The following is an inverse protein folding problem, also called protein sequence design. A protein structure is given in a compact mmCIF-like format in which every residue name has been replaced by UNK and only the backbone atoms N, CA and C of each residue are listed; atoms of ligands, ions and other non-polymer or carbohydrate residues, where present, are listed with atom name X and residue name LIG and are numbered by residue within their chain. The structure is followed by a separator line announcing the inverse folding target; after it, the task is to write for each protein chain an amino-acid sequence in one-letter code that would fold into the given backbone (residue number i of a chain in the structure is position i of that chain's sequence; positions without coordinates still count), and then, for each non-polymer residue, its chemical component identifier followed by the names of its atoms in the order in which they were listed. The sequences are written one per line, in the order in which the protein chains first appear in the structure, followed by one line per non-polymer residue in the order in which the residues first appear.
data_IF_524427122097
#
_entry.id   IF_524427122097
#
_cell.length_a   1.000
_cell.length_b   1.000
_cell.length_c   1.000
_cell.angle_alpha   90.00
_cell.angle_beta   90.00
_cell.angle_gamma   90.00
#
_symmetry.space_group_name_H-M   'P 1'
#
loop_
_entity.id
_entity.type
_entity.pdbx_description
1 polymer ?
#
# COMPACT_ATOMS: atom_id res chain seq x y z
N UNK A 1 20.49 -4.71 -7.06
CA UNK A 1 19.27 -4.67 -6.55
C UNK A 1 18.42 -6.28 -6.13
N UNK A 2 18.37 -6.15 -5.20
CA UNK A 2 17.91 -7.93 -5.16
C UNK A 2 16.65 -8.35 -3.84
N UNK A 3 15.18 -8.05 -4.31
CA UNK A 3 14.62 -9.18 -3.40
C UNK A 3 13.36 -9.01 -4.60
N UNK A 4 13.75 -10.40 -5.64
CA UNK A 4 12.64 -10.45 -6.32
C UNK A 4 11.95 -12.26 -5.56
N UNK A 5 10.86 -11.54 -5.29
CA UNK A 5 9.96 -12.61 -4.27
C UNK A 5 10.15 -14.24 -3.48
N UNK A 6 11.56 -14.19 -3.69
CA UNK A 6 11.55 -15.31 -2.82
C UNK A 6 11.31 -15.94 -1.43
N UNK A 7 11.22 -14.82 -0.79
CA UNK A 7 10.65 -14.92 0.53
C UNK A 7 10.04 -13.52 1.18
N UNK A 8 8.43 -13.81 0.43
CA UNK A 8 7.78 -12.84 0.80
C UNK A 8 6.58 -12.84 1.35
N UNK A 9 6.20 -12.41 2.50
CA UNK A 9 4.72 -13.13 2.87
C UNK A 9 3.52 -11.79 2.40
N UNK A 10 2.28 -12.51 1.96
CA UNK A 10 1.67 -11.97 1.65
C UNK A 10 0.99 -10.98 2.75
N UNK A 11 0.52 -9.94 2.62
CA UNK A 11 -0.16 -8.88 3.98
C UNK A 11 -1.81 -8.86 3.57
N UNK A 12 -2.20 -8.31 2.07
CA UNK A 12 -3.43 -8.05 1.49
C UNK A 12 -3.31 -8.21 -0.38
N UNK A 13 -4.27 -8.61 -0.91
CA UNK A 13 -4.59 -9.12 -1.88
C UNK A 13 -6.40 -8.43 -2.09
N UNK A 14 -6.26 -8.43 -3.63
CA UNK A 14 -7.67 -8.07 -4.42
C UNK A 14 -7.16 -8.84 -5.81
N UNK A 15 -8.31 -8.30 -6.78
CA UNK A 15 -8.16 -8.90 -8.19
C UNK A 15 -7.08 -8.10 -8.76
N UNK A 16 -7.15 -7.03 -8.55
CA UNK A 16 -5.84 -5.45 -9.02
C UNK A 16 -5.03 -5.36 -8.41
N UNK A 17 -4.51 -5.99 -7.42
CA UNK A 17 -3.03 -6.35 -6.87
C UNK A 17 -2.81 -6.54 -5.25
N UNK A 18 -1.78 -6.45 -4.67
CA UNK A 18 -1.63 -7.38 -3.74
C UNK A 18 -0.43 -6.29 -3.34
N UNK A 19 -0.02 -6.15 -1.64
CA UNK A 19 1.12 -5.93 -0.71
C UNK A 19 1.36 -7.19 -0.24
N UNK A 20 2.91 -6.94 -0.38
CA UNK A 20 3.48 -8.03 0.60
C UNK A 20 4.60 -7.39 1.51
N UNK A 21 4.31 -8.42 2.23
CA UNK A 21 5.83 -8.13 3.58
C UNK A 21 7.11 -8.93 3.39
N UNK A 22 8.49 -8.04 2.91
CA UNK A 22 9.51 -8.52 3.03
C UNK A 22 10.62 -8.63 4.10
N UNK A 23 10.37 -9.72 4.70
CA UNK A 23 11.14 -9.87 6.20
C UNK A 23 12.31 -9.88 6.28
N UNK A 24 13.07 -9.94 5.08
CA UNK A 24 14.94 -9.93 5.03
C UNK A 24 15.01 -7.94 5.59
N UNK A 25 14.73 -7.31 4.30
CA UNK A 25 14.39 -5.78 4.34
C UNK A 25 13.42 -4.94 5.11
N UNK A 26 13.33 -5.64 5.81
CA UNK A 26 11.66 -4.55 6.50
C UNK A 26 10.85 -3.31 5.73
N UNK A 27 10.45 -4.09 4.54
CA UNK A 27 9.62 -3.36 3.30
C UNK A 27 8.64 -3.98 3.11
N UNK A 28 7.45 -2.91 2.68
CA UNK A 28 6.76 -3.47 1.94
C UNK A 28 6.33 -3.76 0.25
N UNK A 29 6.17 -4.55 -0.55
CA UNK A 29 5.92 -4.47 -1.45
C UNK A 29 4.60 -4.17 -2.20
N UNK A 30 4.32 -3.03 -2.85
CA UNK A 30 3.21 -3.23 -3.55
C UNK A 30 3.06 -3.65 -4.94
N UNK A 31 2.60 -4.69 -5.34
CA UNK A 31 2.08 -4.76 -6.44
C UNK A 31 0.55 -4.55 -7.12
N UNK A 32 1.01 -3.94 -8.40
CA UNK A 32 -0.16 -2.64 -8.88
C UNK A 32 0.27 -2.29 -10.64
N UNK A 33 -0.54 -2.61 -11.04
CA UNK A 33 -0.98 -2.15 -12.83
C UNK A 33 0.45 -3.04 -12.98
N UNK A 34 0.86 -4.30 -13.13
CA UNK A 34 1.76 -4.67 -13.42
C UNK A 34 3.38 -4.35 -13.02
N UNK A 35 3.52 -3.51 -11.64
CA UNK A 35 4.55 -2.77 -11.46
C UNK A 35 4.46 -3.41 -9.86
N UNK A 36 6.05 -3.19 -9.54
CA UNK A 36 5.94 -3.85 -8.33
C UNK A 36 6.83 -2.40 -7.49
N UNK A 37 6.74 -1.56 -6.15
CA UNK A 37 6.84 -0.86 -6.09
C UNK A 37 7.27 -0.81 -4.32
N UNK A 38 8.76 -0.79 -4.27
CA UNK A 38 8.71 -0.78 -2.32
C UNK A 38 8.50 0.49 -1.71
N UNK A 39 8.05 -0.02 -0.26
CA UNK A 39 8.35 1.16 0.80
C UNK A 39 8.90 0.52 2.13
N UNK A 40 9.72 1.64 1.99
CA UNK A 40 9.16 1.41 4.01
C UNK A 40 8.06 1.76 4.57
N UNK A 41 7.94 1.48 5.72
CA UNK A 41 6.29 1.76 6.62
C UNK A 41 5.99 2.74 6.23
N UNK A 42 6.67 3.68 6.98
CA UNK A 42 6.46 5.41 7.06
C UNK A 42 6.20 5.90 5.86
N UNK A 43 7.28 5.28 4.73
CA UNK A 43 6.29 5.84 3.55
C UNK A 43 5.25 4.89 2.91
N UNK A 44 4.81 3.65 3.00
CA UNK A 44 3.79 3.09 2.58
C UNK A 44 2.47 4.09 3.48
N UNK A 45 2.46 4.15 4.76
CA UNK A 45 1.37 4.83 4.77
C UNK A 45 0.99 6.74 4.88
N UNK A 46 2.33 7.15 4.13
CA UNK A 46 2.24 8.50 3.58
C UNK A 46 1.31 8.46 2.21
N UNK A 47 1.94 7.75 1.47
CA UNK A 47 1.80 6.99 0.19
C UNK A 47 -0.17 6.53 0.05
N UNK A 48 -0.32 5.64 1.25
CA UNK A 48 -1.77 6.28 1.57
C UNK A 48 -2.83 7.11 1.74
N UNK A 49 -1.75 7.71 3.07
CA UNK A 49 -2.66 9.17 2.82
C UNK A 49 -2.66 10.14 1.64
N UNK A 50 -1.63 10.20 0.57
CA UNK A 50 -1.84 10.75 -0.05
C UNK A 50 -3.08 10.05 -0.87
N UNK A 51 -2.69 9.01 -1.41
CA UNK A 51 -4.11 8.34 -2.28
C UNK A 51 -5.55 8.95 -1.90
N UNK A 52 -5.74 8.60 -0.43
CA UNK A 52 -6.80 8.83 0.24
C UNK A 52 -7.30 10.66 0.20
N UNK A 53 -6.35 11.37 -0.47
CA UNK A 53 -6.67 12.52 -0.01
C UNK A 53 -7.08 13.17 -1.44
N UNK A 54 -6.96 12.03 -2.75
CA UNK A 54 -7.27 12.30 -4.25
C UNK A 54 -9.09 12.55 -4.55
N UNK A 55 -9.44 14.21 -4.79
CA UNK A 55 -10.75 13.86 -4.99
C UNK A 55 -11.78 13.59 -6.09
N UNK A 56 -11.65 12.44 -5.95
CA UNK A 56 -12.28 11.68 -7.14
C UNK A 56 -13.58 11.75 -7.64
N UNK A 57 -14.54 12.87 -6.20
CA UNK A 57 -15.72 13.50 -7.03
C UNK A 57 -15.60 14.58 -7.92
N UNK A 58 -14.64 15.45 -7.82
CA UNK A 58 -14.02 16.17 -8.63
C UNK A 58 -13.51 15.99 -9.89
N UNK A 59 -12.80 14.75 -10.07
CA UNK A 59 -12.62 14.29 -11.18
C UNK A 59 -13.34 13.33 -12.18
N UNK A 60 -14.27 13.22 -11.85
CA UNK A 60 -15.68 12.86 -11.96
C UNK A 60 -16.61 13.54 -12.91
N UNK A 61 -17.02 14.83 -11.88
CA UNK A 61 -18.03 15.85 -12.33
C UNK A 61 -17.03 17.03 -13.24
N UNK A 62 -15.45 16.77 -13.49
CA UNK A 62 -14.69 17.65 -14.89
C UNK A 62 -14.98 16.88 -15.81
N UNK A 63 -15.63 17.80 -16.92
CA UNK A 63 -15.69 17.24 -18.60
C UNK A 63 -14.15 17.12 -19.11
N UNK A 64 -13.34 18.19 -18.47
CA UNK A 64 -12.49 18.27 -19.28
C UNK A 64 -11.47 17.09 -19.43
N UNK A 65 -10.60 16.77 -20.30
CA UNK A 65 -9.55 15.47 -20.64
C UNK A 65 -8.34 16.03 -19.16
N UNK A 66 -8.50 16.81 -18.54
CA UNK A 66 -7.21 17.25 -17.92
C UNK A 66 -7.41 16.44 -16.37
N UNK A 67 -8.72 16.18 -16.02
CA UNK A 67 -9.10 15.65 -15.09
C UNK A 67 -9.57 14.24 -14.83
N UNK A 68 -9.16 13.47 -15.88
CA UNK A 68 -9.39 12.05 -16.39
C UNK A 68 -8.43 11.13 -15.98
N UNK A 69 -7.45 11.60 -14.98
CA UNK A 69 -5.95 10.75 -14.86
C UNK A 69 -5.05 11.97 -13.63
N UNK A 70 -4.94 11.66 -12.63
CA UNK A 70 -3.88 12.37 -11.68
C UNK A 70 -2.58 11.16 -11.61
N UNK A 71 -1.07 11.88 -11.71
CA UNK A 71 0.13 11.44 -11.54
C UNK A 71 0.57 11.67 -9.72
N UNK A 72 0.78 10.53 -9.54
CA UNK A 72 1.15 10.61 -8.07
C UNK A 72 2.13 10.01 -8.33
N UNK A 73 3.55 10.35 -7.66
CA UNK A 73 5.08 9.92 -7.12
C UNK A 73 5.68 9.78 -6.24
N UNK A 74 5.39 8.44 -5.61
CA UNK A 74 5.66 7.86 -4.01
C UNK A 74 6.93 8.52 -3.67
N UNK A 75 7.30 8.44 -2.44
CA UNK A 75 8.03 8.97 -1.85
C UNK A 75 9.80 8.44 -1.79
N UNK A 76 10.58 8.79 -2.65
CA UNK A 76 12.14 7.84 -3.06
C UNK A 76 11.99 7.29 -3.88
N UNK A 77 11.06 7.07 -4.97
CA UNK A 77 11.54 6.35 -6.09
C UNK A 77 11.05 7.32 -7.08
N UNK A 78 11.78 6.84 -8.78
CA UNK A 78 11.91 7.84 -9.99
C UNK A 78 10.45 6.80 -10.66
N UNK A 79 10.06 6.50 -9.77
CA UNK A 79 8.26 5.99 -10.31
C UNK A 79 7.18 6.82 -10.21
N UNK A 80 6.43 6.91 -10.96
CA UNK A 80 5.27 7.61 -11.06
C UNK A 80 4.02 6.53 -11.55
N UNK A 81 2.83 6.90 -10.94
CA UNK A 81 1.50 5.72 -10.96
C UNK A 81 0.69 7.15 -11.63
N UNK A 82 -0.03 6.51 -12.83
CA UNK A 82 -0.39 7.17 -13.41
C UNK A 82 -2.18 5.93 -13.52
N UNK A 83 -2.92 7.52 -12.72
CA UNK A 83 -4.06 6.92 -12.13
C UNK A 83 -5.41 7.44 -12.53
N UNK A 84 -6.32 6.13 -13.29
CA UNK A 84 -7.67 7.17 -13.67
C UNK A 84 -8.70 7.22 -12.21
N UNK A 85 -9.93 7.24 -12.23
CA UNK A 85 -10.89 7.12 -10.92
C UNK A 85 -10.85 5.49 -10.50
N UNK A 86 -11.08 4.93 -11.03
CA UNK A 86 -10.55 3.51 -10.92
C UNK A 86 -9.55 3.01 -10.15
N UNK A 87 -8.85 3.12 -10.83
CA UNK A 87 -7.00 2.98 -10.49
C UNK A 87 -7.27 3.26 -8.47
N UNK A 88 -7.63 4.82 -8.63
CA UNK A 88 -7.54 5.56 -7.43
C UNK A 88 -8.35 4.67 -6.38
N UNK A 89 -10.04 4.19 -6.83
CA UNK A 89 -10.15 3.55 -5.97
C UNK A 89 -10.04 1.80 -5.86
N UNK A 90 -9.48 1.39 -6.32
CA UNK A 90 -8.54 -0.08 -6.58
C UNK A 90 -7.29 -0.11 -5.45
N UNK A 91 -6.75 1.29 -5.65
CA UNK A 91 -5.77 1.31 -4.81
C UNK A 91 -6.12 2.20 -3.23
N UNK A 92 -6.76 2.34 -3.31
CA UNK A 92 -7.42 2.72 -1.71
C UNK A 92 -7.76 1.71 -0.70
N UNK A 93 -9.04 0.46 -1.68
CA UNK A 93 -8.82 -0.78 -0.98
C UNK A 93 -8.02 -1.45 -0.84
N UNK A 94 -6.73 -1.60 -1.66
CA UNK A 94 -5.53 -2.51 -1.43
C UNK A 94 -4.95 -2.14 -0.26
N UNK A 95 -4.67 -0.42 -0.53
CA UNK A 95 -3.90 0.12 0.62
C UNK A 95 -4.78 0.25 2.33
N UNK A 96 -6.19 0.27 2.37
CA UNK A 96 -6.84 0.18 3.19
C UNK A 96 -6.74 -1.14 3.86
N UNK A 97 -6.56 -2.59 3.03
CA UNK A 97 -6.53 -3.79 3.62
C UNK A 97 -5.42 -3.73 4.26
N UNK A 98 -4.14 -3.82 3.27
CA UNK A 98 -2.54 -3.88 4.21
C UNK A 98 -2.46 -2.83 5.19
N UNK A 99 -2.79 -2.02 5.09
CA UNK A 99 -2.64 -0.82 6.67
C UNK A 99 -3.30 -1.66 7.94
N UNK A 100 -4.74 -2.64 7.68
CA UNK A 100 -5.69 -2.81 8.69
C UNK A 100 -4.68 -4.21 9.17
N UNK A 101 -4.15 -5.16 8.11
CA UNK A 101 -3.66 -5.75 8.40
C UNK A 101 -1.94 -6.17 9.12
N UNK A 102 -1.43 -4.84 8.69
CA UNK A 102 -0.15 -4.43 9.01
C UNK A 102 -0.23 -3.87 10.79
N UNK A 103 -1.48 -3.49 11.08
CA UNK A 103 -1.43 -2.71 12.15
C UNK A 103 -2.31 -3.78 13.34
N UNK A 104 -2.91 -4.67 12.78
CA UNK A 104 -3.78 -5.79 13.56
C UNK A 104 -2.49 -7.00 14.12
N UNK A 105 -1.49 -7.14 12.90
CA UNK A 105 -0.37 -8.24 13.39
C UNK A 105 0.42 -7.46 14.18
N UNK A 106 0.74 -6.16 14.14
CA UNK A 106 1.32 -5.58 15.26
C UNK A 106 0.40 -5.60 16.82
N UNK A 107 -0.98 -5.14 16.80
CA UNK A 107 -1.63 -5.18 17.80
C UNK A 107 -1.50 -7.19 18.71
N UNK A 108 -1.55 -7.93 17.28
CA UNK A 108 -1.23 -9.44 18.28
C UNK A 108 -0.27 -9.70 18.51
N UNK A 109 0.86 -9.41 17.63
CA UNK A 109 2.75 -9.87 18.70
C UNK A 109 2.80 -8.67 19.87
N UNK A 110 1.93 -7.88 19.89
CA UNK A 110 2.14 -6.81 21.30
C UNK A 110 1.34 -7.73 22.48
N UNK A 111 0.02 -8.18 22.14
CA UNK A 111 -0.66 -9.18 23.22
C UNK A 111 -0.01 -10.60 23.66
N UNK A 112 0.21 -11.21 22.18
CA UNK A 112 1.39 -12.28 22.98
C UNK A 112 2.51 -12.21 23.53
N UNK A 113 3.27 -11.00 23.07
CA UNK A 113 4.56 -10.49 23.92
C UNK A 113 4.29 -10.36 25.89
N UNK A 114 2.73 -9.88 26.07
CA UNK A 114 2.39 -9.07 27.50
C UNK A 114 1.98 -10.96 27.72
N UNK A 115 1.21 -11.61 27.43
CA UNK A 115 0.73 -13.19 28.17
C UNK A 115 2.08 -13.65 27.92
N UNK A 116 3.11 -13.67 27.11
CA UNK A 116 4.21 -14.63 27.72
C UNK A 116 5.39 -13.48 29.07
N UNK A 117 5.10 -12.55 29.06
CA UNK A 117 5.30 -11.81 30.39
C UNK A 117 4.85 -12.23 31.74
N UNK A 118 3.36 -12.37 31.68
CA UNK A 118 2.57 -13.09 32.85
C UNK A 118 2.54 -14.57 33.29
N UNK A 119 3.40 -14.90 32.37
CA UNK A 119 3.80 -16.63 32.36
C UNK A 119 4.90 -16.94 33.01
N UNK A 120 5.72 -16.34 33.31
CA UNK A 120 7.00 -16.23 33.99
C UNK A 120 6.96 -15.48 35.46
#
# INVERSE_FOLDING_TARGET
MNCPLANVEEVFATAQGAVYQCSRKNCYWLEFQHTTTAFRISDFFSFKKRIDAINVASMIDDASRRSDFEIVMPFRTERCFLLAVQDILALREILAGAKFMIELNSEVKKMLRKGSVLAS
#
